data_IF_017510329408
#
_entry.id   IF_017510329408
#
_cell.length_a   1.000
_cell.length_b   1.000
_cell.length_c   1.000
_cell.angle_alpha   90.00
_cell.angle_beta   90.00
_cell.angle_gamma   90.00
#
_symmetry.space_group_name_H-M   'P 1'
#
loop_
_entity.id
_entity.type
_entity.pdbx_description
1 polymer ?
#
# COMPACT_ATOMS: atom_id res chain seq x y z
N UNK A 1 2.89 23.31 -4.30
CA UNK A 1 3.59 22.00 -3.54
C UNK A 1 3.23 22.54 -2.06
N UNK A 2 1.78 21.90 -1.42
CA UNK A 2 1.11 22.75 -0.66
C UNK A 2 1.63 21.29 1.18
N UNK A 3 2.28 21.73 2.04
CA UNK A 3 2.30 20.76 2.66
C UNK A 3 1.30 19.78 2.95
N UNK A 4 1.46 18.51 2.95
CA UNK A 4 0.45 17.20 3.14
C UNK A 4 1.38 16.84 4.15
N UNK A 5 1.21 17.75 5.37
CA UNK A 5 1.30 17.22 7.41
C UNK A 5 0.06 16.31 7.37
N UNK A 6 -0.03 15.57 7.59
CA UNK A 6 -1.24 15.03 8.46
C UNK A 6 -1.80 15.53 9.53
N UNK A 7 -3.20 16.79 9.65
CA UNK A 7 -3.43 17.06 11.17
C UNK A 7 -3.31 16.25 12.11
N UNK A 8 -2.79 16.91 13.01
CA UNK A 8 -2.54 16.07 14.31
C UNK A 8 -3.89 15.72 15.00
N UNK A 9 -4.49 14.66 14.68
CA UNK A 9 -5.38 14.18 15.25
C UNK A 9 -5.16 13.46 16.78
N UNK A 10 -6.12 13.50 17.71
CA UNK A 10 -6.05 13.02 18.64
C UNK A 10 -5.93 11.01 18.64
N UNK A 11 -5.51 10.33 20.26
CA UNK A 11 -5.21 8.92 19.75
C UNK A 11 -6.63 8.31 19.86
N UNK A 12 -6.04 7.49 19.05
CA UNK A 12 -7.11 6.26 18.26
C UNK A 12 -7.12 5.02 19.16
N UNK A 13 -7.79 4.41 20.21
CA UNK A 13 -7.47 3.25 21.04
C UNK A 13 -5.55 3.26 21.42
N UNK A 14 -5.30 4.30 21.47
CA UNK A 14 -3.33 4.86 22.19
C UNK A 14 -2.95 5.23 21.12
N UNK A 15 -3.25 5.00 19.75
CA UNK A 15 -2.25 4.93 18.61
C UNK A 15 -2.82 6.49 17.55
N UNK A 16 -1.47 6.91 17.67
CA UNK A 16 -1.95 8.24 16.44
C UNK A 16 -1.79 7.64 15.18
N UNK A 17 -3.04 8.89 14.31
CA UNK A 17 -3.17 8.61 13.46
C UNK A 17 -2.21 8.29 12.46
N UNK A 18 -1.07 8.83 12.35
CA UNK A 18 0.69 8.74 11.47
C UNK A 18 0.59 6.85 11.87
N UNK A 19 0.63 6.44 12.72
CA UNK A 19 0.69 5.38 12.99
C UNK A 19 -0.33 4.10 12.48
N UNK A 20 -1.35 4.45 12.51
CA UNK A 20 -2.50 3.39 11.65
C UNK A 20 -2.20 3.35 10.31
N UNK A 21 -1.70 4.43 9.98
CA UNK A 21 -1.62 5.13 8.44
C UNK A 21 -0.52 4.27 7.74
N UNK A 22 0.89 4.13 8.89
CA UNK A 22 2.00 3.25 8.53
C UNK A 22 1.46 2.06 8.74
N UNK A 23 0.88 1.42 9.26
CA UNK A 23 0.63 -0.02 9.34
C UNK A 23 -0.49 -0.19 8.39
N UNK A 24 -0.98 0.61 7.81
CA UNK A 24 -2.31 0.44 6.79
C UNK A 24 -1.25 0.22 5.38
N UNK A 25 -0.76 0.82 5.24
CA UNK A 25 0.23 1.65 4.04
C UNK A 25 1.11 0.53 3.89
N UNK A 26 2.04 -0.35 5.16
CA UNK A 26 2.42 -1.77 4.96
C UNK A 26 2.08 -3.23 4.64
N UNK A 27 0.17 -3.13 4.96
CA UNK A 27 -0.49 -4.19 4.69
C UNK A 27 -0.67 -3.99 3.40
N UNK A 28 -0.50 -2.89 2.65
CA UNK A 28 -0.45 -2.69 0.66
C UNK A 28 0.66 -3.98 0.37
N UNK A 29 1.52 -4.07 0.50
CA UNK A 29 2.12 -4.81 0.23
C UNK A 29 1.89 -6.20 0.40
N UNK A 30 0.92 -6.78 1.08
CA UNK A 30 0.41 -8.25 0.99
C UNK A 30 -0.69 -8.10 0.06
N UNK A 31 -0.47 -9.11 -1.38
CA UNK A 31 -1.35 -9.44 -2.24
C UNK A 31 -2.52 -9.80 -1.81
N UNK A 32 -2.84 -10.57 -1.04
CA UNK A 32 -4.05 -11.07 -0.64
C UNK A 32 -5.05 -9.62 0.24
N UNK A 33 -4.44 -8.82 0.89
CA UNK A 33 -5.01 -7.95 1.57
C UNK A 33 -5.66 -7.14 0.64
N UNK A 34 -4.95 -6.93 -0.61
CA UNK A 34 -5.58 -6.26 -1.70
C UNK A 34 -6.55 -6.78 -2.56
N UNK A 35 -6.61 -8.16 -2.73
CA UNK A 35 -7.25 -9.41 -3.15
C UNK A 35 -8.52 -8.95 -2.21
N UNK A 36 -8.57 -8.78 -0.73
CA UNK A 36 -9.76 -8.92 -0.07
C UNK A 36 -10.00 -7.49 -0.11
N UNK A 37 -9.37 -5.96 -0.07
CA UNK A 37 -9.73 -4.94 -0.17
C UNK A 37 -10.70 -5.04 -1.71
N UNK A 38 -10.21 -5.54 -2.35
CA UNK A 38 -11.12 -5.52 -4.13
C UNK A 38 -12.12 -6.02 -4.24
N UNK A 39 -12.59 -7.71 -2.97
CA UNK A 39 -14.12 -7.97 -3.17
C UNK A 39 -14.75 -7.13 -2.23
N UNK A 40 -14.43 -6.53 -1.24
CA UNK A 40 -14.84 -5.71 -0.58
C UNK A 40 -15.93 -4.62 -1.55
N UNK A 41 -15.14 -4.62 -2.62
CA UNK A 41 -15.55 -3.17 -3.30
C UNK A 41 -14.62 -1.86 -2.58
N UNK A 42 -14.01 -2.25 -2.02
CA UNK A 42 -13.18 -0.49 -1.60
C UNK A 42 -12.47 0.04 -2.62
N UNK A 43 -12.30 -0.53 -3.38
CA UNK A 43 -11.68 0.47 -4.50
C UNK A 43 -12.47 1.22 -5.53
N UNK A 44 -13.97 0.67 -5.74
CA UNK A 44 -14.60 1.31 -6.30
C UNK A 44 -15.78 2.50 -5.78
N UNK A 45 -15.11 2.96 -4.76
CA UNK A 45 -15.28 4.41 -3.71
C UNK A 45 -14.56 4.96 -3.86
N UNK A 46 -14.93 6.46 -4.64
CA UNK A 46 -13.96 7.56 -5.05
C UNK A 46 -12.83 8.26 -4.06
N UNK A 47 -13.84 8.10 -2.62
CA UNK A 47 -13.05 8.36 -1.28
C UNK A 47 -12.57 7.58 -0.79
N UNK A 48 -12.32 6.53 -0.79
CA UNK A 48 -10.94 5.37 -0.84
C UNK A 48 -9.90 5.74 -1.56
N UNK A 49 -10.37 5.79 -2.85
CA UNK A 49 -9.00 6.16 -3.71
C UNK A 49 -8.50 7.22 -3.83
N UNK A 50 -9.55 8.38 -3.49
CA UNK A 50 -8.41 9.83 -2.98
C UNK A 50 -7.64 9.64 -1.88
N UNK A 51 -8.20 8.39 -0.39
CA UNK A 51 -7.07 8.24 0.44
C UNK A 51 -5.88 7.80 -0.11
N UNK A 52 -5.96 6.50 -0.70
CA UNK A 52 -4.52 6.34 -0.82
C UNK A 52 -3.81 6.87 -1.55
N UNK A 53 -4.44 8.01 -2.67
CA UNK A 53 -3.80 8.86 -3.15
C UNK A 53 -3.35 10.06 -2.15
N UNK A 54 -3.95 10.59 -0.86
CA UNK A 54 -3.38 11.04 -0.18
C UNK A 54 -2.18 10.08 0.84
N UNK A 55 -2.34 9.44 0.94
CA UNK A 55 -1.13 8.14 1.71
C UNK A 55 0.23 8.17 0.78
N UNK A 56 0.33 8.73 -0.50
CA UNK A 56 1.10 8.69 -1.36
C UNK A 56 2.53 9.69 -1.06
N UNK A 57 2.04 10.28 0.51
CA UNK A 57 2.96 11.52 1.25
C UNK A 57 4.46 10.27 2.03
N UNK A 58 4.29 9.20 1.91
CA UNK A 58 4.93 7.93 2.11
C UNK A 58 5.82 8.03 1.45
N UNK A 59 5.91 8.52 0.21
CA UNK A 59 7.01 8.19 -0.70
C UNK A 59 8.07 9.37 -0.50
N UNK A 60 8.00 10.06 0.24
CA UNK A 60 9.02 11.33 0.68
C UNK A 60 10.20 10.75 2.41
N UNK A 61 11.32 10.95 1.60
CA UNK A 61 12.34 10.16 2.54
C UNK A 61 11.98 10.15 3.86
N UNK A 62 11.37 11.46 4.40
CA UNK A 62 11.04 12.14 5.65
C UNK A 62 10.17 10.66 6.39
N UNK A 63 9.04 10.13 5.68
CA UNK A 63 8.15 9.06 5.84
C UNK A 63 9.18 7.84 5.76
N UNK A 64 9.00 7.71 4.54
CA UNK A 64 9.59 6.18 3.82
C UNK A 64 10.32 5.46 5.24
N UNK A 65 11.82 5.97 5.50
CA UNK A 65 12.19 5.78 6.30
C UNK A 65 11.99 5.06 7.90
N UNK A 66 10.15 5.21 7.74
CA UNK A 66 9.65 3.90 8.69
C UNK A 66 9.13 3.21 7.96
N UNK A 67 9.12 2.66 6.99
CA UNK A 67 8.44 1.08 6.17
C UNK A 67 9.46 -0.56 6.12
N UNK A 68 9.15 -0.83 6.59
CA UNK A 68 9.72 -2.50 6.81
C UNK A 68 10.23 -2.68 5.14
N UNK A 69 9.57 -2.43 4.71
CA UNK A 69 9.56 -2.83 2.96
C UNK A 69 8.70 -1.57 1.77
N UNK A 70 10.08 -0.62 1.91
CA UNK A 70 9.50 0.74 1.24
C UNK A 70 9.34 0.40 -0.29
N UNK A 71 10.43 -0.73 -0.95
CA UNK A 71 10.22 -0.94 -2.59
C UNK A 71 8.56 -1.22 -2.92
N UNK A 72 8.47 -2.21 -2.53
CA UNK A 72 7.10 -3.04 -2.81
C UNK A 72 5.61 -2.52 -1.94
N UNK A 73 6.14 -1.73 -0.91
CA UNK A 73 5.43 -1.01 -0.71
C UNK A 73 4.27 0.03 -1.19
N UNK A 74 5.76 1.25 -1.93
CA UNK A 74 5.46 1.89 -2.17
C UNK A 74 4.68 2.11 -3.55
N UNK A 75 5.55 0.86 -4.49
CA UNK A 75 5.05 0.43 -5.47
C UNK A 75 3.77 0.23 -5.82
N UNK A 76 3.15 -1.07 -4.85
CA UNK A 76 1.60 -1.08 -4.95
C UNK A 76 0.98 0.14 -4.10
N UNK A 77 1.16 0.98 -3.87
CA UNK A 77 1.04 1.90 -3.58
C UNK A 77 0.39 3.19 -4.64
N UNK A 78 1.27 2.87 -5.79
CA UNK A 78 1.10 3.89 -6.84
C UNK A 78 0.49 2.89 -7.97
N UNK A 79 0.64 1.77 -8.07
CA UNK A 79 -0.08 0.80 -8.81
C UNK A 79 -1.90 1.20 -8.50
N UNK A 80 -1.86 0.76 -7.24
CA UNK A 80 -3.51 1.41 -6.69
C UNK A 80 -4.09 2.93 -7.44
N UNK A 81 -3.12 3.74 -7.64
CA UNK A 81 -3.44 4.68 -8.36
C UNK A 81 -3.95 4.89 -10.12
N UNK A 82 -3.51 3.44 -10.45
CA UNK A 82 -4.21 3.29 -12.13
C UNK A 82 -5.85 2.22 -11.43
N UNK A 83 -6.21 2.89 -12.30
CA UNK A 83 -7.71 1.97 -12.24
C UNK A 83 -8.24 0.61 -12.94
N UNK A 84 -6.93 0.75 -13.77
CA UNK A 84 -6.63 -0.55 -14.64
C UNK A 84 -6.47 -1.89 -13.31
N UNK A 85 -5.30 -1.17 -12.53
CA UNK A 85 -4.86 -2.38 -11.37
C UNK A 85 -5.54 -2.64 -10.24
N UNK A 86 -6.74 -1.60 -10.13
CA UNK A 86 -7.58 -1.70 -8.92
C UNK A 86 -8.88 -2.97 -9.61
N UNK A 87 -8.77 -2.49 -10.72
CA UNK A 87 -9.65 -3.32 -11.16
C UNK A 87 -9.71 -5.13 -11.71
N UNK A 88 -8.00 -5.22 -11.78
CA UNK A 88 -7.50 -6.39 -12.02
C UNK A 88 -6.60 -7.31 -10.63
N UNK A 89 -6.84 -6.47 -9.83
CA UNK A 89 -6.19 -7.22 -8.76
C UNK A 89 -7.20 -8.38 -7.62
N UNK A 90 -8.42 -7.95 -8.25
CA UNK A 90 -9.49 -9.12 -7.89
C UNK A 90 -9.03 -10.83 -8.34
N UNK A 91 -8.50 -10.56 -9.73
CA UNK A 91 -7.67 -11.63 -10.41
C UNK A 91 -7.37 -12.69 -9.33
N UNK A 92 -7.55 -14.11 -9.97
CA UNK A 92 -6.58 -14.98 -9.43
C UNK A 92 -5.46 -15.14 -10.06
N UNK A 93 -5.35 -14.86 -11.18
CA UNK A 93 -3.97 -14.87 -12.05
C UNK A 93 -3.03 -13.65 -11.20
N UNK A 94 -3.80 -12.11 -11.27
CA UNK A 94 -2.82 -11.04 -10.71
C UNK A 94 -2.31 -11.35 -8.94
N UNK A 95 -3.48 -11.78 -8.35
CA UNK A 95 -2.92 -12.41 -6.92
C UNK A 95 -1.72 -13.33 -7.33
N UNK A 96 -2.02 -14.55 -8.03
CA UNK A 96 -0.50 -15.40 -8.02
C UNK A 96 0.26 -15.07 -8.56
N UNK A 97 0.48 -14.19 -9.62
CA UNK A 97 1.82 -13.40 -10.16
C UNK A 97 2.50 -12.38 -8.79
N UNK A 98 1.51 -11.64 -7.75
CA UNK A 98 2.45 -10.96 -7.07
C UNK A 98 2.94 -11.97 -6.43
N UNK A 99 2.18 -12.68 -5.84
CA UNK A 99 2.73 -13.86 -4.76
C UNK A 99 4.70 -14.25 -4.51
N UNK A 100 4.22 -14.64 -6.38
CA UNK A 100 5.73 -15.45 -7.25
C UNK A 100 6.56 -14.23 -6.76
N UNK A 101 5.69 -13.19 -7.83
CA UNK A 101 7.02 -11.93 -7.76
C UNK A 101 7.81 -11.30 -6.23
N UNK A 102 7.24 -11.80 -4.63
CA UNK A 102 7.37 -11.79 -4.08
C UNK A 102 8.45 -12.44 -3.15
N UNK A 103 8.21 -13.88 -3.62
CA UNK A 103 8.80 -15.04 -3.33
C UNK A 103 10.24 -14.66 -3.68
N UNK A 104 10.38 -14.74 -5.11
CA UNK A 104 11.62 -13.94 -5.61
C UNK A 104 12.56 -12.81 -5.25
N UNK A 105 11.86 -11.94 -4.71
CA UNK A 105 12.49 -11.01 -4.31
C UNK A 105 12.75 -10.83 -2.76
N UNK A 106 12.13 -12.13 -2.56
CA UNK A 106 12.89 -12.57 -0.82
C UNK A 106 13.76 -13.78 -0.74
N UNK A 107 14.09 -14.43 -1.82
CA UNK A 107 15.15 -15.39 -2.19
C UNK A 107 16.56 -14.31 -2.82
N UNK A 108 17.30 -14.47 -1.59
CA UNK A 108 18.89 -13.74 -2.54
C UNK A 108 19.22 -14.31 -3.35
N UNK A 109 19.70 -13.85 -5.13
CA UNK A 109 20.41 -14.38 -5.65
C UNK A 109 21.32 -15.26 -5.44
N UNK A 110 21.38 -16.91 -5.19
CA UNK A 110 22.58 -17.94 -5.29
C UNK A 110 23.46 -17.31 -6.23
N UNK A 111 24.15 -16.48 -6.29
CA UNK A 111 25.30 -15.79 -7.14
C UNK A 111 26.72 -17.43 -6.87
N UNK A 112 26.64 -18.14 -8.15
CA UNK A 112 27.30 -19.18 -8.29
C UNK A 112 28.61 -18.48 -8.93
#
# INVERSE_FOLDING_TARGET
MADKIPPADGKYGGYSRFELELEFVQCLANPHYLNHLAQQKMFDKPEFVAYLGYLQYFKDPKFAKYLHHPGPTLQTLELLQQERFRREIISPNLLNYMELAGIRNAVPDSKG
#
